data_IF_685457507556
#
_entry.id   IF_685457507556
#
_cell.length_a   1.000
_cell.length_b   1.000
_cell.length_c   1.000
_cell.angle_alpha   90.00
_cell.angle_beta   90.00
_cell.angle_gamma   90.00
#
_symmetry.space_group_name_H-M   'P 1'
#
loop_
_entity.id
_entity.type
_entity.pdbx_description
1 polymer ?
#
# COMPACT_ATOMS: atom_id res chain seq x y z
N UNK A 1 15.03 -8.71 -6.09
CA UNK A 1 15.72 -7.58 -6.53
C UNK A 1 16.73 -7.28 -5.46
N UNK A 2 17.70 -6.79 -5.24
CA UNK A 2 19.19 -6.20 -3.70
C UNK A 2 18.36 -4.50 -4.60
N UNK A 3 17.26 -4.29 -3.69
CA UNK A 3 16.88 -3.13 -3.87
C UNK A 3 18.04 -2.73 -2.47
N UNK A 4 18.97 -1.98 -2.94
CA UNK A 4 19.60 -1.13 -2.36
C UNK A 4 18.70 -0.69 -1.24
N UNK A 5 17.68 -0.93 -0.55
CA UNK A 5 17.76 -0.80 0.77
C UNK A 5 18.52 -0.28 1.99
N UNK A 6 19.47 1.34 1.56
CA UNK A 6 20.27 1.41 2.48
C UNK A 6 19.40 1.33 4.09
N UNK A 7 19.52 0.82 4.63
CA UNK A 7 18.81 0.17 6.15
C UNK A 7 19.44 1.59 6.44
N UNK A 8 19.69 2.78 7.68
CA UNK A 8 20.11 2.65 8.47
C UNK A 8 19.56 2.08 9.89
N UNK A 9 20.86 2.00 10.35
CA UNK A 9 20.82 1.29 11.26
C UNK A 9 19.79 1.94 12.67
N UNK A 10 18.89 2.83 12.42
CA UNK A 10 17.51 3.30 13.29
C UNK A 10 17.35 4.38 12.35
N UNK A 11 15.77 3.92 11.59
CA UNK A 11 14.82 5.16 11.86
C UNK A 11 13.84 4.56 12.36
N UNK A 12 13.35 5.82 12.82
CA UNK A 12 11.47 5.61 13.41
C UNK A 12 11.21 4.87 14.61
N UNK A 13 10.52 5.35 15.72
CA UNK A 13 9.73 4.29 16.76
C UNK A 13 9.10 3.33 16.01
N UNK A 14 9.11 2.29 15.47
CA UNK A 14 8.21 0.69 15.20
C UNK A 14 7.32 1.21 16.87
N UNK A 15 5.99 1.30 16.74
CA UNK A 15 5.01 1.91 17.85
C UNK A 15 4.73 0.39 17.87
N UNK A 16 5.18 -0.18 18.82
CA UNK A 16 4.85 -1.33 18.82
C UNK A 16 3.47 -1.86 19.56
N UNK A 17 2.25 -1.52 19.49
CA UNK A 17 1.23 -1.07 20.77
C UNK A 17 0.16 -2.27 20.34
N UNK A 18 0.18 -3.18 19.28
CA UNK A 18 -0.20 -4.10 18.93
C UNK A 18 -0.24 -5.83 18.90
N UNK A 19 1.23 -5.52 18.81
CA UNK A 19 1.95 -7.37 19.08
C UNK A 19 1.49 -7.79 20.20
N UNK A 20 0.53 -8.43 20.53
CA UNK A 20 0.44 -9.17 22.04
C UNK A 20 1.49 -10.13 22.36
N UNK A 21 2.48 -10.50 21.12
CA UNK A 21 3.50 -11.31 21.91
C UNK A 21 4.58 -10.35 22.50
N UNK A 22 4.41 -9.97 22.29
CA UNK A 22 5.35 -7.88 22.99
C UNK A 22 4.94 -8.22 24.80
N UNK A 23 3.75 -8.54 25.19
CA UNK A 23 3.27 -8.21 26.21
C UNK A 23 3.37 -8.68 27.30
N UNK A 24 3.86 -8.21 28.25
CA UNK A 24 4.86 -9.36 29.43
C UNK A 24 3.85 -9.52 30.47
N UNK A 25 2.21 -8.45 30.95
CA UNK A 25 1.05 -8.42 31.47
C UNK A 25 -0.11 -8.95 30.85
N UNK A 26 -0.66 -9.16 31.46
CA UNK A 26 -1.80 -9.20 30.78
C UNK A 26 -2.66 -7.86 30.86
N UNK A 27 -3.86 -7.80 29.81
CA UNK A 27 -4.17 -6.57 29.23
C UNK A 27 -5.18 -6.69 27.95
N UNK A 28 -6.21 -5.66 27.56
CA UNK A 28 -6.72 -5.91 26.49
C UNK A 28 -6.47 -4.47 26.23
N UNK A 29 -6.69 -3.93 24.33
CA UNK A 29 -6.94 -2.82 23.92
C UNK A 29 -7.55 -2.89 22.94
N UNK A 30 -7.63 -1.81 21.72
CA UNK A 30 -8.43 -1.74 21.32
C UNK A 30 -8.03 -0.40 20.18
N UNK A 31 -8.04 -0.80 18.62
CA UNK A 31 -7.51 0.70 18.04
C UNK A 31 -7.77 0.64 16.29
N UNK A 32 -8.27 1.77 16.01
CA UNK A 32 -8.59 1.72 14.37
C UNK A 32 -7.04 1.67 14.02
N UNK A 33 -7.69 0.44 12.88
CA UNK A 33 -6.20 0.47 11.67
C UNK A 33 -7.25 1.24 10.76
N UNK A 34 -8.12 1.65 10.65
CA UNK A 34 -8.60 2.61 9.46
C UNK A 34 -10.55 3.13 9.77
N UNK A 35 -11.11 3.81 9.09
CA UNK A 35 -12.31 4.45 9.83
C UNK A 35 -13.33 3.33 9.37
N UNK A 36 -13.11 2.21 8.91
CA UNK A 36 -14.04 0.94 8.70
C UNK A 36 -13.76 -0.28 9.94
N UNK A 37 -12.18 -0.38 10.67
CA UNK A 37 -11.90 -1.24 11.01
C UNK A 37 -11.38 -0.71 12.35
N UNK A 38 -12.03 -1.36 13.70
CA UNK A 38 -10.85 -1.81 14.96
C UNK A 38 -10.71 -3.19 15.44
N UNK A 39 -9.38 -2.89 15.46
CA UNK A 39 -8.62 -4.66 16.27
C UNK A 39 -8.76 -4.06 18.03
N UNK A 40 -8.97 -5.28 18.23
CA UNK A 40 -9.48 -5.57 19.42
C UNK A 40 -8.27 -6.59 20.18
N UNK A 41 -7.40 -6.13 20.62
CA UNK A 41 -6.48 -7.48 21.48
C UNK A 41 -6.39 -7.53 23.03
N UNK A 42 -5.86 -8.84 22.79
CA UNK A 42 -5.73 -9.12 24.37
C UNK A 42 -4.48 -9.74 24.33
N UNK A 43 -3.73 -10.58 25.79
CA UNK A 43 -2.88 -11.62 26.56
C UNK A 43 -3.21 -11.79 28.08
N UNK A 44 -2.84 -12.78 28.03
CA UNK A 44 -2.35 -13.97 27.17
C UNK A 44 -3.46 -14.30 25.98
N UNK A 45 -2.66 -14.72 25.23
CA UNK A 45 -3.76 -15.74 24.26
C UNK A 45 -4.54 -16.79 25.09
N UNK A 46 -5.47 -17.25 24.31
CA UNK A 46 -6.68 -18.27 25.33
C UNK A 46 -6.14 -19.23 24.49
N UNK A 47 -6.69 -20.12 25.12
CA UNK A 47 -5.28 -21.60 24.28
C UNK A 47 -6.67 -22.86 24.15
N UNK A 48 -7.98 -22.84 25.25
CA UNK A 48 -8.69 -23.74 25.50
C UNK A 48 -9.97 -23.87 25.59
N UNK A 49 -10.40 -22.44 25.39
CA UNK A 49 -12.08 -21.83 25.92
C UNK A 49 -12.07 -20.56 24.78
N UNK A 50 -13.69 -20.58 24.74
CA UNK A 50 -14.44 -19.08 23.71
C UNK A 50 -14.05 -17.88 24.53
N UNK A 51 -13.69 -16.51 23.76
CA UNK A 51 -13.50 -15.78 23.89
C UNK A 51 -14.89 -14.74 23.45
N UNK A 52 -15.14 -14.00 24.07
CA UNK A 52 -16.96 -12.96 23.91
C UNK A 52 -15.75 -11.76 24.33
N UNK A 53 -16.27 -11.07 23.26
CA UNK A 53 -16.26 -9.59 23.03
C UNK A 53 -17.86 -9.08 23.36
N UNK A 54 -17.73 -7.91 23.82
CA UNK A 54 -18.69 -6.92 23.85
C UNK A 54 -18.25 -5.89 22.92
N UNK A 55 -19.45 -5.25 22.75
CA UNK A 55 -19.76 -3.84 22.71
C UNK A 55 -20.46 -3.03 23.60
N UNK A 56 -19.70 -1.80 23.90
CA UNK A 56 -20.11 -1.27 24.88
C UNK A 56 -21.31 0.26 24.24
N UNK A 57 -22.34 0.48 24.57
CA UNK A 57 -23.48 1.52 24.05
C UNK A 57 -22.92 2.62 24.59
N UNK A 58 -23.64 3.77 24.38
CA UNK A 58 -22.65 5.35 24.94
C UNK A 58 -23.95 5.34 26.90
N UNK A 59 -24.87 4.37 26.45
CA UNK A 59 -25.48 4.24 27.54
C UNK A 59 -25.14 3.04 28.70
N UNK A 60 -23.62 2.97 28.34
CA UNK A 60 -23.40 1.35 29.00
C UNK A 60 -24.03 0.22 29.13
N UNK A 61 -25.06 0.07 28.18
CA UNK A 61 -25.29 -1.48 27.56
C UNK A 61 -24.75 -2.32 26.70
N UNK A 62 -24.44 -3.55 27.17
CA UNK A 62 -23.11 -4.22 26.66
C UNK A 62 -24.23 -5.19 25.46
N UNK A 63 -23.67 -5.20 24.47
CA UNK A 63 -24.11 -6.29 23.57
C UNK A 63 -22.70 -6.90 22.83
N UNK A 64 -23.72 -8.49 22.51
CA UNK A 64 -22.45 -9.22 22.18
C UNK A 64 -22.03 -9.39 20.96
N UNK A 65 -21.14 -8.49 20.38
CA UNK A 65 -20.48 -8.74 18.52
C UNK A 65 -20.05 -9.95 18.53
N UNK A 66 -19.33 -10.91 19.86
CA UNK A 66 -18.26 -11.99 18.85
C UNK A 66 -18.41 -13.12 19.95
N UNK A 67 -18.28 -14.16 19.53
CA UNK A 67 -17.84 -15.09 20.56
C UNK A 67 -16.46 -16.04 19.49
N UNK A 68 -15.20 -16.44 19.84
CA UNK A 68 -14.30 -16.60 19.20
C UNK A 68 -13.82 -17.80 19.44
N UNK A 69 -13.49 -18.70 18.57
CA UNK A 69 -13.04 -19.92 19.52
C UNK A 69 -11.52 -19.81 19.71
N UNK A 70 -10.90 -20.60 20.63
CA UNK A 70 -9.68 -20.99 20.92
C UNK A 70 -9.06 -21.55 20.39
N UNK A 71 -7.57 -21.29 19.59
CA UNK A 71 -6.52 -20.32 20.36
C UNK A 71 -7.22 -18.98 19.54
N UNK A 72 -6.73 -18.20 20.81
CA UNK A 72 -7.31 -16.85 19.91
C UNK A 72 -6.68 -14.96 20.66
N UNK A 73 -6.02 -14.19 20.28
CA UNK A 73 -5.79 -13.39 21.02
C UNK A 73 -6.48 -11.59 20.25
N UNK A 74 -6.83 -11.98 19.38
CA UNK A 74 -7.57 -10.26 18.77
C UNK A 74 -8.65 -10.80 18.17
N UNK A 75 -9.61 -9.92 17.74
CA UNK A 75 -10.52 -9.82 16.67
C UNK A 75 -11.05 -8.42 15.96
N UNK A 76 -11.30 -8.65 14.93
CA UNK A 76 -11.31 -7.54 14.38
C UNK A 76 -12.79 -7.06 13.85
N UNK A 77 -13.52 -5.63 14.11
CA UNK A 77 -14.61 -5.12 14.43
C UNK A 77 -14.77 -4.24 12.97
N UNK A 78 -15.65 -4.97 12.09
CA UNK A 78 -15.90 -4.36 10.88
C UNK A 78 -16.99 -3.46 10.61
N UNK A 79 -17.40 -3.60 12.02
CA UNK A 79 -19.27 -2.50 11.75
C UNK A 79 -19.19 -1.69 13.33
N UNK A 80 -17.67 -0.96 12.76
CA UNK A 80 -17.36 0.53 13.66
C UNK A 80 -18.02 1.35 12.45
N UNK A 81 -18.45 2.95 12.91
CA UNK A 81 -19.18 3.70 12.46
C UNK A 81 -17.92 4.77 12.55
N UNK A 82 -17.49 5.14 11.16
CA UNK A 82 -16.81 6.27 10.81
C UNK A 82 -17.12 7.67 11.93
N UNK A 83 -15.96 8.29 12.61
CA UNK A 83 -15.77 9.39 13.41
C UNK A 83 -16.58 9.20 14.73
N UNK A 84 -16.51 8.24 15.10
CA UNK A 84 -16.96 7.64 16.35
C UNK A 84 -15.92 7.00 17.32
N UNK A 85 -16.42 7.07 18.76
CA UNK A 85 -15.91 6.09 19.82
C UNK A 85 -16.28 4.60 19.87
N UNK A 86 -15.44 4.00 19.68
CA UNK A 86 -15.77 2.55 19.54
C UNK A 86 -15.20 2.12 21.04
N UNK A 87 -16.19 1.54 21.59
CA UNK A 87 -16.13 0.79 23.06
C UNK A 87 -16.53 -0.30 23.21
N UNK A 88 -14.99 -1.72 23.98
CA UNK A 88 -15.21 -2.72 23.82
C UNK A 88 -14.92 -3.35 25.12
N UNK A 89 -15.88 -4.83 25.94
CA UNK A 89 -15.20 -5.56 27.01
C UNK A 89 -15.33 -6.85 26.23
N UNK A 90 -13.95 -7.33 26.79
CA UNK A 90 -13.70 -8.91 26.25
C UNK A 90 -13.38 -9.77 27.66
N UNK A 91 -14.44 -10.92 27.23
CA UNK A 91 -14.39 -11.63 28.24
C UNK A 91 -13.91 -12.81 28.07
N UNK A 92 -12.84 -13.41 29.05
CA UNK A 92 -12.56 -14.57 28.64
C UNK A 92 -12.33 -15.71 29.51
N UNK A 93 -12.96 -16.70 29.48
CA UNK A 93 -12.76 -18.13 30.54
C UNK A 93 -12.17 -18.09 31.14
N UNK A 94 -11.79 -18.87 32.77
CA UNK A 94 -10.68 -19.38 33.50
C UNK A 94 -9.79 -18.62 34.11
N UNK A 95 -10.25 -17.00 33.67
CA UNK A 95 -9.47 -16.13 34.38
C UNK A 95 -8.47 -15.83 35.05
N UNK A 96 -7.10 -15.93 35.61
CA UNK A 96 -6.54 -15.82 37.04
C UNK A 96 -7.45 -14.25 37.19
N UNK A 97 -7.44 -13.68 38.84
CA UNK A 97 -8.12 -12.84 38.88
C UNK A 97 -7.32 -11.52 38.30
N UNK A 98 -6.47 -11.09 38.28
CA UNK A 98 -5.25 -10.39 36.94
C UNK A 98 -6.20 -10.09 35.80
N UNK A 99 -6.18 -11.11 35.24
CA UNK A 99 -6.76 -11.63 33.83
C UNK A 99 -7.93 -11.01 33.61
N UNK A 100 -8.96 -11.41 35.01
CA UNK A 100 -10.16 -11.40 34.78
C UNK A 100 -10.23 -9.53 34.96
N UNK A 101 -9.51 -9.02 35.72
CA UNK A 101 -9.80 -7.59 36.20
C UNK A 101 -9.48 -6.83 34.58
N UNK A 102 -8.39 -7.43 33.90
CA UNK A 102 -8.05 -6.77 32.62
C UNK A 102 -9.09 -6.53 31.45
N UNK A 103 -9.81 -8.42 31.56
CA UNK A 103 -11.11 -8.57 30.92
C UNK A 103 -12.49 -7.85 31.15
N UNK A 104 -12.24 -6.87 32.32
CA UNK A 104 -13.62 -6.12 32.52
C UNK A 104 -13.67 -5.07 32.59
N UNK A 105 -12.25 -4.22 32.05
CA UNK A 105 -12.04 -3.18 32.27
C UNK A 105 -12.64 -2.38 30.31
N UNK A 106 -13.53 -2.00 30.48
CA UNK A 106 -13.77 -1.38 29.18
C UNK A 106 -12.67 -0.61 28.05
N UNK A 107 -11.97 -1.08 26.54
CA UNK A 107 -11.20 0.04 26.45
C UNK A 107 -11.65 0.07 24.99
N UNK A 108 -10.98 1.32 24.64
CA UNK A 108 -12.14 2.36 23.99
C UNK A 108 -11.33 2.27 22.14
N UNK A 109 -11.11 2.43 21.30
CA UNK A 109 -10.59 3.19 20.42
C UNK A 109 -11.15 4.24 19.33
N UNK A 110 -10.70 5.48 19.38
CA UNK A 110 -11.19 6.23 18.38
C UNK A 110 -10.87 5.99 16.95
N UNK A 111 -12.25 5.92 16.22
CA UNK A 111 -12.21 5.88 14.82
C UNK A 111 -12.14 6.63 13.55
N UNK A 112 -11.67 7.01 12.98
CA UNK A 112 -11.10 8.18 12.22
C UNK A 112 -12.64 8.41 11.07
N UNK A 113 -12.68 9.48 10.77
CA UNK A 113 -13.68 10.05 9.84
C UNK A 113 -13.34 8.86 8.24
N UNK A 114 -14.73 9.05 7.61
CA UNK A 114 -14.47 8.42 6.55
C UNK A 114 -13.98 8.74 5.66
N UNK A 115 -12.93 8.17 4.78
CA UNK A 115 -12.10 8.80 3.60
C UNK A 115 -13.20 8.88 2.21
N UNK A 116 -12.26 10.15 1.75
CA UNK A 116 -12.94 10.55 0.45
C UNK A 116 -13.54 9.24 -0.73
N UNK A 117 -14.28 9.41 -1.20
CA UNK A 117 -14.26 8.17 -2.44
C UNK A 117 -13.15 8.94 -3.64
N UNK A 118 -12.81 8.09 -4.11
CA UNK A 118 -11.88 8.11 -5.43
C UNK A 118 -11.80 7.12 -6.55
N UNK A 119 -11.16 7.28 -7.63
CA UNK A 119 -11.46 6.15 -8.93
C UNK A 119 -10.42 6.02 -9.72
N UNK A 120 -10.40 4.31 -10.46
CA UNK A 120 -8.88 4.55 -11.31
C UNK A 120 -8.98 5.53 -12.72
N UNK A 121 -9.71 5.97 -12.54
CA UNK A 121 -9.92 7.31 -13.67
C UNK A 121 -8.85 8.58 -13.34
N UNK A 122 -8.42 8.53 -11.82
CA UNK A 122 -7.22 9.33 -11.85
C UNK A 122 -5.80 8.80 -12.29
N UNK A 123 -6.07 7.64 -12.68
CA UNK A 123 -4.40 6.47 -13.50
C UNK A 123 -4.79 6.47 -15.14
N UNK A 124 -6.13 7.47 -15.75
CA UNK A 124 -5.71 7.18 -16.74
C UNK A 124 -4.83 7.70 -17.53
N UNK A 125 -4.06 7.39 -17.83
CA UNK A 125 -3.02 8.46 -19.15
C UNK A 125 -1.57 7.73 -18.19
N UNK A 126 -0.70 8.46 -17.67
CA UNK A 126 0.81 8.80 -17.55
C UNK A 126 0.76 8.62 -16.08
N UNK A 127 1.70 7.79 -15.16
CA UNK A 127 1.85 8.36 -14.41
C UNK A 127 3.61 7.93 -13.63
N UNK A 128 3.56 8.10 -12.64
CA UNK A 128 4.84 8.13 -11.99
C UNK A 128 5.46 7.86 -10.40
N UNK A 129 6.33 6.67 -10.04
CA UNK A 129 6.70 6.58 -8.85
C UNK A 129 7.81 7.67 -8.55
N UNK A 130 7.40 7.62 -7.01
CA UNK A 130 8.56 9.04 -6.60
C UNK A 130 9.02 8.21 -5.12
N UNK A 131 9.70 7.89 -5.14
CA UNK A 131 10.48 7.25 -3.82
C UNK A 131 11.34 8.75 -3.28
N UNK A 132 10.97 8.62 -2.04
CA UNK A 132 12.04 9.64 -1.47
C UNK A 132 12.73 8.91 -0.07
N UNK A 133 13.46 9.24 0.08
CA UNK A 133 13.87 8.45 2.29
C UNK A 133 14.01 9.85 3.11
N UNK A 134 12.89 9.47 4.28
CA UNK A 134 13.30 9.99 5.38
C UNK A 134 14.58 10.64 5.93
N UNK A 135 15.44 10.01 5.36
CA UNK A 135 16.94 10.11 6.10
C UNK A 135 17.95 11.47 5.71
N UNK A 136 17.95 12.74 5.66
CA UNK A 136 18.87 13.81 5.02
C UNK A 136 20.08 13.52 4.59
N UNK A 137 20.57 12.34 4.69
CA UNK A 137 22.22 11.66 4.21
C UNK A 137 21.89 10.97 3.19
N UNK A 138 20.18 10.22 2.39
CA UNK A 138 20.47 9.37 2.01
C UNK A 138 20.48 9.99 0.22
N UNK A 139 20.94 9.62 -0.76
CA UNK A 139 20.81 9.91 -2.48
C UNK A 139 19.34 10.33 -2.61
N UNK A 140 18.73 10.10 -2.30
CA UNK A 140 16.81 10.04 -2.63
C UNK A 140 16.05 10.65 -1.08
N UNK A 141 17.14 11.88 -0.53
CA UNK A 141 17.07 12.53 0.85
C UNK A 141 15.64 13.06 0.20
N UNK A 142 14.19 13.70 1.16
CA UNK A 142 13.52 14.50 0.71
C UNK A 142 14.21 15.70 0.89
N UNK A 143 15.26 16.24 1.34
CA UNK A 143 16.02 17.06 1.78
C UNK A 143 16.80 17.73 0.34
N UNK A 144 16.39 16.69 -0.82
CA UNK A 144 17.62 16.59 -2.08
C UNK A 144 16.35 16.67 -3.01
N UNK A 145 15.23 16.85 -2.52
CA UNK A 145 13.86 17.40 -3.51
C UNK A 145 14.16 18.55 -4.19
N UNK A 146 14.26 18.75 -5.94
CA UNK A 146 13.28 20.04 -6.04
C UNK A 146 12.05 19.72 -6.70
N UNK A 147 11.11 20.33 -5.55
CA UNK A 147 9.72 20.43 -5.43
C UNK A 147 9.16 21.08 -7.05
N UNK A 148 10.14 22.01 -7.54
CA UNK A 148 9.13 23.07 -8.33
C UNK A 148 9.94 22.22 -9.87
N UNK A 149 11.14 21.62 -9.57
CA UNK A 149 11.37 20.83 -10.97
C UNK A 149 10.08 20.23 -11.15
N UNK A 150 10.49 19.04 -9.78
CA UNK A 150 9.47 18.20 -9.98
C UNK A 150 7.86 18.04 -10.42
N UNK A 151 7.17 19.23 -9.95
CA UNK A 151 5.44 19.38 -10.78
C UNK A 151 6.24 19.88 -11.83
N UNK A 152 6.99 20.89 -12.42
CA UNK A 152 6.90 21.17 -13.78
C UNK A 152 6.88 19.83 -15.07
N UNK A 153 8.43 18.90 -14.15
CA UNK A 153 8.47 17.85 -14.74
C UNK A 153 7.14 17.06 -15.40
N UNK A 154 6.37 16.98 -14.09
CA UNK A 154 5.49 16.04 -14.25
C UNK A 154 3.97 16.74 -15.41
N UNK A 155 4.05 17.83 -14.74
CA UNK A 155 3.12 19.32 -15.89
C UNK A 155 3.79 18.59 -17.18
N UNK A 156 4.64 19.15 -17.35
CA UNK A 156 5.54 18.68 -18.91
C UNK A 156 5.16 17.34 -19.65
N UNK A 157 5.53 16.33 -18.53
CA UNK A 157 5.12 14.93 -19.32
C UNK A 157 3.90 14.77 -19.00
N UNK A 158 2.46 15.59 -18.88
CA UNK A 158 1.20 15.37 -18.75
C UNK A 158 1.09 13.81 -18.40
N UNK A 159 1.52 14.01 -16.85
CA UNK A 159 1.52 13.03 -15.66
C UNK A 159 -0.54 13.53 -15.15
N UNK A 160 -0.98 12.31 -14.85
CA UNK A 160 -2.46 12.24 -14.05
C UNK A 160 -2.20 11.75 -13.36
N UNK A 161 -1.11 11.05 -11.95
CA UNK A 161 -1.01 10.83 -11.21
C UNK A 161 0.69 10.82 -10.66
N UNK A 162 1.20 10.99 -9.68
CA UNK A 162 2.04 10.46 -8.87
C UNK A 162 2.26 9.60 -7.58
N UNK A 163 3.00 8.70 -7.58
CA UNK A 163 2.55 7.29 -6.81
C UNK A 163 3.76 7.59 -5.43
N UNK A 164 3.48 8.26 -4.67
CA UNK A 164 4.22 9.06 -3.91
C UNK A 164 4.80 7.82 -2.58
N UNK A 165 6.10 7.37 -2.36
CA UNK A 165 5.88 6.60 -1.55
C UNK A 165 5.87 7.43 -0.09
N UNK A 166 4.91 6.82 0.74
CA UNK A 166 4.27 7.48 1.88
C UNK A 166 5.01 6.29 3.49
N UNK A 167 5.13 5.00 2.88
CA UNK A 167 5.47 4.53 4.03
C UNK A 167 6.12 2.78 3.59
N UNK A 168 7.07 2.30 4.35
CA UNK A 168 7.89 1.17 4.22
C UNK A 168 7.72 0.06 5.11
N UNK A 169 6.72 -0.43 5.13
CA UNK A 169 5.92 -1.40 6.43
C UNK A 169 5.53 -0.45 7.29
N UNK A 170 5.59 -0.78 7.98
CA UNK A 170 5.27 0.12 9.60
C UNK A 170 6.20 1.34 9.48
N UNK A 171 7.19 1.81 8.66
CA UNK A 171 8.10 2.81 8.70
C UNK A 171 7.60 3.77 8.03
N UNK A 172 7.55 5.09 8.66
CA UNK A 172 6.92 6.34 8.21
C UNK A 172 7.95 7.10 7.24
N UNK A 173 7.84 7.40 5.94
CA UNK A 173 8.75 8.06 5.33
C UNK A 173 8.58 9.54 5.52
N UNK A 174 7.31 9.61 6.12
CA UNK A 174 7.09 11.49 6.63
C UNK A 174 7.13 11.87 7.34
N UNK A 175 8.59 11.71 8.30
CA UNK A 175 9.70 11.91 9.03
C UNK A 175 8.97 13.42 9.68
N UNK A 176 8.90 14.24 10.90
CA UNK A 176 8.63 15.79 11.12
C UNK A 176 9.72 16.44 10.01
N UNK A 177 10.88 15.93 9.83
CA UNK A 177 11.69 16.83 9.24
C UNK A 177 11.47 16.96 7.71
N UNK A 178 10.82 15.87 6.88
CA UNK A 178 10.58 15.65 5.85
C UNK A 178 8.99 16.38 5.65
N UNK A 179 7.97 16.44 6.27
CA UNK A 179 6.62 16.50 6.36
C UNK A 179 6.22 18.47 5.57
N UNK A 180 7.21 19.03 5.62
CA UNK A 180 7.27 20.89 5.10
C UNK A 180 7.72 20.57 3.37
N UNK A 181 8.54 19.66 3.21
CA UNK A 181 9.01 19.15 1.88
C UNK A 181 8.15 18.70 1.35
N UNK A 182 7.33 17.65 1.65
CA UNK A 182 6.30 16.90 1.10
C UNK A 182 5.12 17.15 0.69
N UNK A 183 5.14 18.37 2.46
CA UNK A 183 3.10 19.11 2.26
C UNK A 183 3.31 20.07 0.75
N UNK A 184 4.51 20.77 0.34
CA UNK A 184 4.55 21.14 -0.87
C UNK A 184 4.61 20.61 -2.07
N UNK A 185 5.09 19.40 -1.90
CA UNK A 185 5.41 18.53 -2.88
C UNK A 185 3.78 18.03 -3.15
N UNK A 186 3.15 17.86 -2.82
CA UNK A 186 1.58 17.76 -2.18
C UNK A 186 0.59 18.62 -3.38
N UNK A 187 0.87 19.70 -2.34
CA UNK A 187 0.42 21.13 -2.71
C UNK A 187 0.70 21.71 -4.58
N UNK A 188 1.56 21.63 -4.39
CA UNK A 188 1.96 21.99 -6.03
C UNK A 188 1.38 20.88 -7.02
N UNK A 189 2.00 19.59 -6.67
CA UNK A 189 0.92 18.49 -7.93
C UNK A 189 -0.45 18.70 -7.86
N UNK A 190 -1.12 18.85 -7.18
CA UNK A 190 -2.76 18.96 -6.83
C UNK A 190 -3.08 20.38 -7.44
N UNK A 191 -2.02 21.49 -7.25
CA UNK A 191 -2.42 22.61 -7.98
C UNK A 191 -2.46 22.57 -9.69
N UNK A 192 -1.52 21.53 -9.80
CA UNK A 192 -1.67 21.49 -11.22
C UNK A 192 -1.98 20.27 -12.01
N UNK A 193 -3.34 19.61 -10.83
CA UNK A 193 -4.07 19.07 -11.32
C UNK A 193 -3.21 17.57 -11.68
N UNK A 194 -2.36 17.38 -11.02
CA UNK A 194 -1.89 15.78 -10.81
C UNK A 194 -2.18 15.46 -9.68
N UNK A 195 -2.65 14.02 -9.49
CA UNK A 195 -3.69 13.36 -8.67
C UNK A 195 -2.13 13.15 -7.51
N UNK A 196 -2.20 12.76 -6.10
CA UNK A 196 -1.21 12.46 -5.62
C UNK A 196 -2.19 10.80 -4.83
N UNK A 197 -1.31 9.96 -5.41
CA UNK A 197 -1.46 8.29 -4.60
C UNK A 197 -0.47 7.94 -3.50
N UNK A 198 -0.83 7.54 -2.88
CA UNK A 198 0.11 6.89 -1.38
C UNK A 198 0.59 5.52 -1.56
N UNK A 199 1.93 5.79 -2.44
CA UNK A 199 2.51 4.80 -2.75
C UNK A 199 2.92 3.48 -1.32
N UNK A 200 2.57 2.60 -0.87
CA UNK A 200 3.13 1.90 0.38
C UNK A 200 3.93 0.35 -0.29
N UNK A 201 4.57 0.12 1.01
CA UNK A 201 5.31 -1.17 0.71
C UNK A 201 5.27 -1.79 1.82
N UNK A 202 4.36 -2.78 1.99
CA UNK A 202 4.22 -3.63 3.25
C UNK A 202 5.03 -4.72 3.35
N UNK A 203 5.63 -5.09 4.57
CA UNK A 203 6.74 -5.65 4.83
C UNK A 203 5.93 -6.65 5.94
N UNK A 204 4.83 -6.76 6.37
CA UNK A 204 4.25 -7.66 7.30
C UNK A 204 3.13 -7.69 7.43
N UNK A 205 2.20 -9.03 7.63
CA UNK A 205 0.82 -8.75 7.73
C UNK A 205 0.57 -8.68 9.45
N UNK A 206 0.76 -7.44 9.87
CA UNK A 206 1.05 -7.00 11.31
C UNK A 206 0.24 -5.61 11.63
N UNK A 207 -1.09 -5.54 12.71
CA UNK A 207 -1.60 -4.58 13.16
C UNK A 207 -0.77 -2.81 12.29
N UNK A 208 0.56 -2.84 12.67
CA UNK A 208 1.23 -1.41 12.52
C UNK A 208 1.13 -1.19 11.17
N UNK A 209 2.09 -2.21 10.63
CA UNK A 209 1.65 -1.74 9.04
C UNK A 209 0.62 -1.34 8.09
N UNK A 210 -0.80 -2.29 8.77
CA UNK A 210 -1.84 -2.22 8.00
C UNK A 210 -2.56 -0.30 8.55
N UNK A 211 -2.00 -0.36 9.81
CA UNK A 211 -2.40 0.92 10.45
C UNK A 211 -1.92 2.07 9.64
N UNK A 212 -0.77 1.83 9.34
CA UNK A 212 0.70 2.65 8.94
C UNK A 212 -0.05 3.20 7.14
N UNK A 213 -0.77 2.07 6.76
CA UNK A 213 -0.95 2.39 5.14
C UNK A 213 -2.18 3.08 5.24
N UNK A 214 -3.49 2.66 6.19
CA UNK A 214 -5.01 3.16 6.03
C UNK A 214 -4.78 4.78 6.60
N UNK A 215 -3.43 5.09 7.15
CA UNK A 215 -2.95 6.48 7.87
C UNK A 215 -2.73 7.36 6.46
N UNK A 216 -2.00 6.78 5.60
CA UNK A 216 -1.49 7.42 4.40
C UNK A 216 -2.53 7.60 3.64
N UNK A 217 -3.43 6.79 3.17
CA UNK A 217 -5.31 7.53 2.87
C UNK A 217 -5.76 8.34 3.34
N UNK A 218 -5.38 8.45 4.59
CA UNK A 218 -6.04 9.78 5.07
C UNK A 218 -5.43 10.94 5.28
N UNK A 219 -4.56 11.31 4.85
CA UNK A 219 -3.52 12.46 5.01
C UNK A 219 -3.56 13.31 4.12
N UNK A 220 -3.49 14.61 4.81
CA UNK A 220 -3.86 16.26 4.31
C UNK A 220 -2.98 17.31 4.36
N UNK A 221 -2.40 18.17 3.40
CA UNK A 221 -1.85 18.74 4.08
C UNK A 221 -2.65 19.98 4.17
N UNK A 222 -1.98 21.25 5.17
CA UNK A 222 -1.98 22.46 6.04
C UNK A 222 -3.20 22.76 5.27
N UNK A 223 -2.94 23.26 3.51
CA UNK A 223 -3.75 23.91 2.41
C UNK A 223 -4.77 22.65 1.92
N UNK A 224 -4.47 21.50 2.57
CA UNK A 224 -6.00 21.13 2.23
C UNK A 224 -5.87 19.78 1.38
N UNK A 225 -5.02 19.67 0.09
CA UNK A 225 -4.34 18.97 -0.79
C UNK A 225 -4.31 18.01 -0.11
N UNK A 226 -4.64 16.37 -0.88
CA UNK A 226 -4.69 15.52 0.33
C UNK A 226 -4.35 13.84 -1.27
N UNK A 227 -3.97 12.59 -0.14
CA UNK A 227 -3.92 11.51 -1.00
C UNK A 227 -5.34 11.66 -1.35
N UNK A 228 -5.06 11.24 -2.74
CA UNK A 228 -6.41 10.70 -3.27
C UNK A 228 -6.76 9.05 -3.90
N UNK A 229 -5.87 7.91 -3.14
CA UNK A 229 -5.58 6.52 -2.90
C UNK A 229 -4.36 6.06 -2.66
N UNK A 230 -4.86 4.70 -2.51
CA UNK A 230 -3.21 3.99 -2.24
C UNK A 230 -2.57 3.00 -3.56
N UNK A 231 -1.48 2.94 -3.82
CA UNK A 231 -0.88 1.77 -4.49
C UNK A 231 0.16 1.20 -3.39
N UNK A 232 0.01 -0.24 -3.25
CA UNK A 232 0.78 -1.13 -2.77
C UNK A 232 1.07 -1.98 -3.30
N UNK A 233 2.55 -2.04 -2.64
CA UNK A 233 3.46 -2.55 -3.62
C UNK A 233 3.02 -3.98 -2.95
N UNK A 234 3.05 -5.30 -3.40
CA UNK A 234 2.40 -6.69 -3.06
C UNK A 234 3.77 -7.19 -4.09
N UNK A 235 5.23 -7.47 -2.93
CA UNK A 235 5.97 -8.65 -3.32
C UNK A 235 6.03 -9.55 -2.47
N UNK A 236 6.81 -10.60 -3.02
CA UNK A 236 7.52 -12.17 -2.32
C UNK A 236 8.54 -11.63 -1.82
N UNK A 237 8.52 -12.74 -0.90
CA UNK A 237 10.14 -12.81 -0.30
C UNK A 237 10.18 -12.88 1.38
N UNK A 238 11.46 -13.00 2.03
CA UNK A 238 11.98 -12.59 3.32
C UNK A 238 11.74 -11.04 3.46
N UNK A 239 12.13 -10.18 2.69
CA UNK A 239 11.96 -8.92 2.95
C UNK A 239 10.96 -8.55 2.98
N UNK A 240 9.71 -9.00 2.44
CA UNK A 240 8.59 -8.34 2.31
C UNK A 240 7.29 -9.69 2.72
N UNK A 241 6.25 -9.81 1.90
CA UNK A 241 5.21 -10.50 2.78
C UNK A 241 5.68 -11.78 2.70
N UNK A 242 7.16 -12.35 2.56
CA UNK A 242 7.55 -13.62 3.00
C UNK A 242 6.96 -14.37 0.89
N UNK A 243 7.60 -15.72 1.11
CA UNK A 243 7.62 -17.00 0.17
C UNK A 243 6.20 -18.29 0.09
N UNK A 244 5.90 -18.67 -1.02
CA UNK A 244 4.89 -20.24 -1.10
C UNK A 244 3.96 -19.58 -0.42
N UNK A 245 3.00 -20.85 -0.21
CA UNK A 245 1.56 -20.41 0.55
C UNK A 245 1.59 -20.08 1.43
N UNK A 246 2.29 -19.80 2.52
CA UNK A 246 2.26 -18.67 3.92
C UNK A 246 2.56 -17.15 3.70
N UNK A 247 3.40 -17.27 2.34
CA UNK A 247 3.69 -15.85 2.09
C UNK A 247 2.03 -15.50 0.85
N UNK A 248 1.54 -16.34 0.39
CA UNK A 248 0.54 -15.86 -0.64
C UNK A 248 -0.88 -15.60 0.12
N UNK A 249 -0.45 -16.19 1.02
CA UNK A 249 -2.33 -16.24 2.42
C UNK A 249 -1.69 -15.21 2.59
N UNK A 250 -0.78 -14.22 3.07
CA UNK A 250 0.05 -13.21 3.47
C UNK A 250 -0.35 -12.15 2.93
N UNK A 251 -0.14 -11.87 1.75
CA UNK A 251 -0.27 -10.67 0.60
C UNK A 251 -1.61 -10.59 0.65
N UNK A 252 -2.78 -11.93 0.53
CA UNK A 252 -4.10 -11.74 0.04
C UNK A 252 -4.74 -11.31 1.69
N UNK A 253 -4.30 -11.29 2.53
CA UNK A 253 -5.16 -11.33 3.63
C UNK A 253 -4.54 -9.83 3.99
N UNK A 254 -3.62 -9.54 3.61
CA UNK A 254 -2.63 -7.94 4.03
C UNK A 254 -3.48 -7.00 3.40
N UNK A 255 -4.21 -6.89 1.99
CA UNK A 255 -4.94 -6.36 0.94
C UNK A 255 -6.47 -6.54 1.27
N UNK A 256 -6.90 -7.68 1.23
CA UNK A 256 -8.38 -7.62 1.65
C UNK A 256 -8.90 -6.87 3.42
N UNK A 257 -7.24 -7.15 4.55
CA UNK A 257 -7.72 -6.33 5.86
C UNK A 257 -7.59 -5.23 5.45
N UNK A 258 -6.48 -4.34 4.53
CA UNK A 258 -6.64 -2.96 4.29
C UNK A 258 -7.81 -2.55 3.26
N UNK A 259 -8.13 -2.94 2.56
CA UNK A 259 -10.14 -2.85 1.92
C UNK A 259 -10.72 -2.24 3.04
N UNK A 260 -11.16 -3.78 3.48
CA UNK A 260 -11.99 -3.33 4.86
C UNK A 260 -11.58 -2.23 5.80
N UNK A 261 -10.33 -1.60 6.20
CA UNK A 261 -10.13 -0.98 7.17
C UNK A 261 -10.33 0.54 6.10
N UNK A 262 -9.98 0.73 4.90
CA UNK A 262 -10.15 1.67 4.22
C UNK A 262 -11.17 2.34 3.47
N UNK A 263 -12.47 1.41 3.46
CA UNK A 263 -13.49 1.32 3.08
C UNK A 263 -13.81 0.62 1.37
N UNK A 264 -14.63 0.56 0.42
CA UNK A 264 -14.67 0.09 -0.85
C UNK A 264 -14.67 1.13 -1.89
N UNK A 265 -15.00 2.60 -1.41
CA UNK A 265 -14.76 3.96 -2.19
C UNK A 265 -13.39 4.24 -2.26
N UNK A 266 -11.88 4.04 -1.48
CA UNK A 266 -11.23 4.46 -1.60
C UNK A 266 -10.57 3.86 -2.89
N UNK A 267 -9.57 4.57 -3.74
CA UNK A 267 -8.71 3.87 -4.63
C UNK A 267 -7.61 3.26 -4.05
N UNK A 268 -7.72 1.64 -4.57
CA UNK A 268 -6.46 0.82 -4.23
C UNK A 268 -6.33 0.22 -5.60
N UNK A 269 -4.93 0.72 -5.40
CA UNK A 269 -4.04 0.04 -6.54
C UNK A 269 -3.43 -1.17 -5.82
N UNK A 270 -3.15 -2.55 -6.21
CA UNK A 270 -2.26 -3.38 -6.33
C UNK A 270 -1.22 -3.61 -7.16
N UNK A 271 0.39 -2.76 -6.42
CA UNK A 271 0.92 -2.97 -7.50
C UNK A 271 1.77 -4.49 -7.20
N UNK A 272 1.65 -5.44 -8.36
CA UNK A 272 1.84 -7.22 -8.18
C UNK A 272 3.26 -6.81 -9.02
N UNK A 273 4.22 -8.49 -8.75
CA UNK A 273 4.86 -8.92 -9.68
C UNK A 273 4.50 -9.35 -10.98
N UNK A 274 5.63 -9.41 -12.01
CA UNK A 274 5.06 -9.78 -13.58
C UNK A 274 4.98 -11.03 -13.64
N UNK A 275 3.87 -11.43 -13.91
CA UNK A 275 3.29 -13.06 -14.27
C UNK A 275 4.08 -13.29 -15.72
N UNK A 276 4.02 -12.20 -16.62
CA UNK A 276 4.58 -12.83 -18.37
C UNK A 276 6.23 -12.61 -17.97
N UNK A 277 6.76 -11.97 -17.63
CA UNK A 277 8.29 -11.34 -17.18
C UNK A 277 9.30 -13.02 -16.20
N UNK A 278 8.26 -12.90 -15.45
CA UNK A 278 8.92 -13.84 -14.03
C UNK A 278 8.15 -14.92 -14.35
N UNK A 279 7.47 -15.78 -14.86
CA UNK A 279 6.71 -17.35 -15.39
C UNK A 279 5.90 -17.40 -14.01
N UNK A 280 5.07 -16.49 -13.64
CA UNK A 280 4.35 -16.40 -12.88
C UNK A 280 2.84 -16.97 -12.76
N UNK A 281 2.15 -17.99 -12.00
CA UNK A 281 1.06 -18.32 -12.10
C UNK A 281 0.34 -18.49 -10.98
N UNK A 282 -1.04 -18.70 -10.92
CA UNK A 282 -1.85 -19.06 -9.55
C UNK A 282 -1.24 -19.64 -8.01
N UNK A 283 -0.61 -20.54 -8.63
CA UNK A 283 0.20 -21.73 -7.76
C UNK A 283 1.36 -20.61 -7.07
N UNK A 284 1.59 -19.39 -7.76
CA UNK A 284 3.15 -18.65 -7.26
C UNK A 284 2.54 -17.40 -6.58
N UNK A 285 1.67 -16.91 -7.17
CA UNK A 285 1.34 -15.51 -6.72
C UNK A 285 -0.37 -15.73 -6.88
N UNK A 286 -0.75 -15.22 -5.81
CA UNK A 286 -2.35 -15.08 -5.58
C UNK A 286 -3.08 -13.98 -6.48
N UNK A 287 -2.66 -13.53 -7.27
CA UNK A 287 -3.65 -12.45 -8.48
C UNK A 287 -5.68 -12.56 -8.29
N UNK A 288 -5.49 -13.62 -8.29
CA UNK A 288 -7.50 -13.32 -8.15
C UNK A 288 -7.56 -13.12 -6.81
N UNK A 289 -7.06 -13.26 -5.85
CA UNK A 289 -7.49 -13.09 -4.25
C UNK A 289 -6.97 -12.01 -4.26
N UNK A 290 -6.26 -11.22 -4.91
CA UNK A 290 -5.71 -9.61 -4.66
C UNK A 290 -6.76 -9.11 -5.96
N UNK A 291 -7.35 -9.39 -6.57
CA UNK A 291 -7.77 -8.37 -7.82
C UNK A 291 -9.03 -8.21 -7.18
N UNK A 292 -9.97 -9.42 -6.33
CA UNK A 292 -11.36 -9.30 -5.63
C UNK A 292 -11.12 -7.81 -4.47
N UNK A 293 -10.15 -7.84 -4.06
CA UNK A 293 -9.94 -6.81 -3.46
C UNK A 293 -9.14 -4.83 -3.92
N UNK A 294 -8.79 -5.26 -4.93
CA UNK A 294 -7.84 -3.84 -6.04
C UNK A 294 -8.92 -3.78 -6.66
N UNK A 295 -8.70 -2.46 -6.73
CA UNK A 295 -9.05 -1.59 -7.83
C UNK A 295 -8.56 -1.56 -9.34
N UNK A 296 -7.57 -1.41 -9.17
CA UNK A 296 -6.69 -1.71 -10.54
C UNK A 296 -5.73 -2.52 -9.86
N UNK A 297 -4.86 -3.26 -11.32
CA UNK A 297 -3.72 -4.42 -11.11
C UNK A 297 -2.53 -3.81 -11.45
N UNK A 298 -1.49 -3.44 -10.88
CA UNK A 298 -0.36 -3.24 -11.91
C UNK A 298 0.89 -3.97 -11.85
N UNK A 299 1.19 -4.37 -12.63
CA UNK A 299 2.18 -5.08 -12.64
C UNK A 299 3.80 -4.39 -13.16
N UNK A 300 4.26 -5.16 -12.38
CA UNK A 300 6.06 -4.23 -12.57
C UNK A 300 6.73 -4.77 -13.58
N UNK A 301 6.44 -4.44 -15.17
CA UNK A 301 6.61 -5.07 -16.29
C UNK A 301 8.23 -4.34 -16.49
N UNK A 302 9.25 -4.47 -15.72
CA UNK A 302 10.65 -3.83 -15.65
C UNK A 302 11.22 -4.85 -16.97
N UNK A 303 10.98 -4.70 -18.11
CA UNK A 303 11.16 -5.88 -19.30
C UNK A 303 13.07 -5.87 -19.40
N UNK A 304 13.56 -4.61 -19.33
CA UNK A 304 15.08 -4.61 -19.23
C UNK A 304 15.63 -5.24 -17.99
N UNK A 305 15.41 -4.94 -16.90
CA UNK A 305 15.65 -5.61 -15.89
C UNK A 305 15.60 -7.48 -15.84
N UNK A 306 13.84 -7.93 -15.95
CA UNK A 306 13.44 -9.23 -15.93
C UNK A 306 14.18 -10.12 -17.16
N UNK A 307 14.33 -9.47 -18.33
CA UNK A 307 14.72 -10.27 -19.14
C UNK A 307 15.28 -9.45 -20.37
N UNK A 308 15.86 -10.35 -21.37
CA UNK A 308 17.00 -9.79 -22.58
C UNK A 308 16.14 -9.26 -23.65
N UNK A 309 15.11 -8.45 -23.08
CA UNK A 309 13.68 -7.15 -23.55
C UNK A 309 14.17 -6.18 -24.34
N UNK A 310 15.59 -5.99 -24.68
CA UNK A 310 16.25 -4.74 -25.12
C UNK A 310 15.81 -4.37 -26.45
N UNK A 311 14.46 -4.31 -26.81
CA UNK A 311 14.19 -4.01 -27.96
C UNK A 311 13.08 -4.14 -28.50
N UNK A 312 12.49 -2.73 -29.32
CA UNK A 312 11.10 -1.98 -29.47
C UNK A 312 10.26 -3.27 -29.63
N UNK A 313 10.53 -4.18 -30.70
CA UNK A 313 9.38 -5.09 -30.36
C UNK A 313 9.15 -5.91 -29.19
N UNK A 314 9.77 -6.32 -28.19
CA UNK A 314 10.05 -7.29 -27.41
C UNK A 314 9.71 -6.28 -26.07
N UNK A 315 9.78 -4.80 -26.42
CA UNK A 315 9.03 -4.07 -24.97
C UNK A 315 7.63 -3.93 -25.32
N UNK A 316 7.57 -4.25 -26.04
CA UNK A 316 5.92 -4.71 -26.40
C UNK A 316 4.92 -5.85 -26.53
N UNK A 317 5.90 -6.62 -26.96
CA UNK A 317 5.58 -8.29 -26.51
C UNK A 317 5.70 -8.52 -24.94
N UNK A 318 6.61 -7.46 -24.55
CA UNK A 318 6.38 -7.98 -22.47
C UNK A 318 5.17 -7.25 -22.29
N UNK A 319 5.20 -5.80 -22.69
CA UNK A 319 3.97 -5.09 -21.81
C UNK A 319 2.54 -5.73 -22.14
N UNK A 320 2.03 -6.33 -23.59
CA UNK A 320 0.93 -6.98 -23.81
C UNK A 320 0.88 -8.27 -23.32
N UNK A 321 1.58 -8.81 -23.19
CA UNK A 321 2.18 -10.31 -22.62
C UNK A 321 1.66 -10.26 -21.29
N UNK A 322 2.13 -9.53 -20.45
CA UNK A 322 2.04 -8.75 -18.97
C UNK A 322 0.41 -8.61 -18.95
N UNK A 323 -0.05 -7.55 -19.57
CA UNK A 323 -1.55 -7.19 -19.17
C UNK A 323 -2.55 -8.18 -19.61
N UNK A 324 -1.95 -8.94 -20.64
CA UNK A 324 -2.76 -10.43 -21.21
C UNK A 324 -2.97 -11.25 -20.06
N UNK A 325 -1.55 -11.59 -19.40
CA UNK A 325 -1.53 -12.68 -18.45
C UNK A 325 -2.12 -12.22 -16.64
N UNK A 326 -1.94 -10.72 -16.69
CA UNK A 326 -2.65 -10.86 -15.95
C UNK A 326 -4.56 -10.47 -15.64
N UNK A 327 -4.61 -10.28 -16.61
CA UNK A 327 -6.29 -10.36 -17.13
C UNK A 327 -6.73 -12.22 -16.74
N UNK A 328 -5.96 -12.56 -17.29
CA UNK A 328 -6.24 -14.01 -17.07
C UNK A 328 -6.18 -14.20 -15.80
N UNK A 329 -5.14 -14.29 -14.97
CA UNK A 329 -5.04 -14.59 -13.84
C UNK A 329 -5.79 -14.10 -12.61
N UNK A 330 -6.27 -12.51 -12.91
CA UNK A 330 -6.95 -12.01 -12.05
C UNK A 330 -8.79 -12.67 -11.73
N UNK A 331 -8.86 -13.04 -12.76
CA UNK A 331 -10.05 -13.99 -12.96
C UNK A 331 -11.41 -12.89 -13.15
N UNK A 332 -11.13 -11.99 -13.36
CA UNK A 332 -12.24 -10.89 -13.22
C UNK A 332 -11.80 -10.02 -13.91
N UNK A 333 -13.01 -9.19 -14.63
CA UNK A 333 -12.76 -7.71 -15.25
C UNK A 333 -11.93 -6.54 -13.95
N UNK A 334 -10.85 -6.34 -14.30
CA UNK A 334 -10.08 -5.68 -13.10
C UNK A 334 -9.31 -4.40 -14.02
N UNK A 335 -9.46 -3.39 -14.39
CA UNK A 335 -8.36 -2.16 -14.53
C UNK A 335 -6.85 -2.46 -14.30
N UNK A 336 -6.16 -2.61 -15.34
CA UNK A 336 -4.90 -2.76 -15.34
C UNK A 336 -3.91 -1.32 -15.60
N UNK A 337 -2.90 -1.18 -14.95
CA UNK A 337 -1.88 -0.05 -15.02
C UNK A 337 -0.57 -0.69 -15.22
N UNK A 338 0.17 -0.37 -16.31
CA UNK A 338 1.56 -0.96 -16.02
C UNK A 338 2.57 -0.42 -15.57
N UNK A 339 3.39 -0.87 -15.02
CA UNK A 339 4.32 -0.44 -13.86
C UNK A 339 5.85 -0.87 -14.77
N UNK A 340 5.76 0.41 -15.92
CA UNK A 340 7.04 0.57 -16.76
C UNK A 340 8.10 0.90 -16.29
N UNK A 341 9.56 0.32 -16.72
CA UNK A 341 10.75 0.65 -16.03
C UNK A 341 10.94 1.93 -17.04
N UNK A 342 11.73 3.07 -16.38
CA UNK A 342 12.71 3.47 -17.06
C UNK A 342 13.81 4.13 -16.50
N UNK A 343 13.86 3.77 -15.50
CA UNK A 343 15.66 4.06 -14.56
C UNK A 343 16.29 2.50 -15.52
N UNK A 344 17.95 2.99 -14.37
CA UNK A 344 19.12 1.85 -14.35
C UNK A 344 18.53 0.92 -13.44
N UNK A 345 17.66 -0.12 -13.91
CA UNK A 345 17.42 -0.84 -12.54
C UNK A 345 17.97 -2.70 -12.82
N UNK A 346 19.09 -2.78 -13.55
CA UNK A 346 20.00 -4.08 -14.09
C UNK A 346 21.27 -3.93 -14.78
N UNK A 347 21.39 -4.84 -15.26
CA UNK A 347 22.49 -4.81 -16.10
C UNK A 347 22.85 -4.16 -17.39
N UNK A 348 21.52 -4.43 -18.29
CA UNK A 348 20.58 -4.01 -19.11
C UNK A 348 20.79 -2.03 -19.51
N UNK A 349 20.85 -1.31 -18.62
CA UNK A 349 20.81 0.29 -18.70
C UNK A 349 19.16 0.38 -18.89
N UNK A 350 19.10 1.49 -18.39
CA UNK A 350 17.61 2.21 -18.94
C UNK A 350 16.97 1.99 -20.21
N UNK A 351 15.82 1.95 -20.48
CA UNK A 351 15.48 2.09 -21.61
C UNK A 351 15.40 2.98 -22.57
N UNK A 352 15.77 2.73 -23.72
CA UNK A 352 15.50 4.11 -24.76
C UNK A 352 14.47 4.82 -24.76
N UNK A 353 14.33 6.18 -25.52
CA UNK A 353 13.21 6.88 -25.98
C UNK A 353 12.14 6.09 -26.74
N UNK A 354 12.42 5.28 -27.47
CA UNK A 354 11.60 4.33 -28.55
C UNK A 354 10.98 3.15 -27.84
N UNK A 355 11.39 2.81 -26.98
CA UNK A 355 11.29 1.69 -26.02
C UNK A 355 10.43 1.85 -24.84
N UNK A 356 10.07 3.48 -25.05
CA UNK A 356 9.17 4.05 -23.88
C UNK A 356 8.25 4.58 -24.34
N UNK A 357 8.23 5.22 -25.75
CA UNK A 357 7.28 5.23 -26.65
C UNK A 357 6.64 4.24 -27.11
N UNK A 358 7.04 2.82 -26.95
CA UNK A 358 6.41 1.67 -27.74
C UNK A 358 6.16 0.79 -26.52
N UNK A 359 6.47 1.15 -25.50
CA UNK A 359 5.65 0.80 -24.34
C UNK A 359 3.95 0.85 -23.84
N UNK A 360 4.15 2.89 -24.22
CA UNK A 360 3.11 3.42 -23.85
C UNK A 360 1.99 2.85 -24.46
N UNK A 361 2.70 2.80 -25.89
CA UNK A 361 1.19 2.28 -27.41
C UNK A 361 0.86 0.86 -27.47
N UNK A 362 1.85 -0.10 -26.71
CA UNK A 362 1.51 -1.25 -26.55
C UNK A 362 0.56 -1.26 -25.27
N UNK A 363 0.78 -0.58 -24.11
CA UNK A 363 0.09 -0.63 -23.14
C UNK A 363 -1.81 -0.42 -23.14
N UNK A 364 -1.73 0.50 -24.42
CA UNK A 364 -3.43 1.15 -24.53
C UNK A 364 -3.83 0.80 -25.45
N UNK A 365 -3.04 -0.55 -26.52
CA UNK A 365 -3.34 -1.30 -27.28
C UNK A 365 -4.08 -2.66 -26.79
N UNK A 366 -3.28 -3.21 -25.25
CA UNK A 366 -3.33 -3.96 -24.84
C UNK A 366 -5.08 -3.81 -23.70
N UNK A 367 -5.32 -2.79 -23.65
CA UNK A 367 -6.28 -2.52 -22.74
C UNK A 367 -6.14 -1.77 -22.06
N UNK A 368 -4.69 -1.29 -21.00
CA UNK A 368 -4.52 -1.25 -19.69
C UNK A 368 -4.96 0.15 -19.94
N UNK A 369 -5.70 0.79 -18.27
CA UNK A 369 -6.06 1.82 -18.30
C UNK A 369 -4.80 3.48 -18.60
N UNK A 370 -3.80 2.55 -17.88
CA UNK A 370 -2.72 4.19 -17.70
C UNK A 370 -1.12 3.06 -17.87
N UNK A 371 -0.13 3.59 -17.68
CA UNK A 371 1.78 3.08 -17.45
C UNK A 371 1.52 4.55 -16.32
N UNK A 372 2.16 3.49 -15.25
CA UNK A 372 3.08 4.24 -13.89
C UNK A 372 4.28 3.52 -14.24
N UNK A 373 5.55 5.33 -14.08
CA UNK A 373 6.98 4.93 -14.81
C UNK A 373 7.76 4.79 -13.17
N UNK A 374 8.41 3.46 -13.51
CA UNK A 374 9.77 3.39 -12.05
C UNK A 374 11.15 3.88 -12.39
N UNK A 375 11.53 4.58 -11.44
CA UNK A 375 11.18 5.31 -11.02
C UNK A 375 11.77 6.60 -11.26
N UNK A 376 10.96 8.18 -10.18
CA UNK A 376 11.29 9.28 -10.34
C UNK A 376 12.30 9.64 -10.48
N UNK A 377 13.22 9.37 -9.43
CA UNK A 377 14.73 9.34 -9.49
C UNK A 377 15.88 8.76 -10.06
N UNK A 378 15.40 7.34 -10.74
CA UNK A 378 16.06 6.88 -11.60
C UNK A 378 15.82 7.54 -13.37
N UNK A 379 15.03 8.04 -13.26
CA UNK A 379 14.49 8.70 -14.79
C UNK A 379 15.23 9.68 -15.11
N UNK A 380 16.32 9.39 -16.37
CA UNK A 380 16.90 11.01 -17.30
C UNK A 380 16.60 11.82 -17.67
N UNK A 381 17.18 12.90 -17.85
CA UNK A 381 16.25 13.58 -18.57
C UNK A 381 15.86 13.48 -20.29
N UNK A 382 16.54 12.02 -20.38
CA UNK A 382 16.22 11.91 -22.34
C UNK A 382 14.56 11.18 -22.39
N UNK A 383 14.66 10.22 -21.06
CA UNK A 383 13.22 9.27 -20.74
C UNK A 383 12.48 10.11 -20.52
N UNK A 384 12.62 11.01 -19.74
CA UNK A 384 11.24 12.41 -19.28
C UNK A 384 10.79 13.02 -20.42
N UNK A 385 11.48 13.61 -21.50
CA UNK A 385 11.61 13.65 -22.84
C UNK A 385 10.48 13.07 -23.65
N UNK A 386 11.44 11.65 -23.77
CA UNK A 386 10.23 10.77 -24.29
C UNK A 386 8.82 10.79 -23.96
N UNK A 387 8.97 10.11 -22.40
CA UNK A 387 7.49 10.18 -22.20
C UNK A 387 6.48 11.57 -22.28
N UNK A 388 7.01 12.27 -22.04
CA UNK A 388 6.62 13.79 -22.40
C UNK A 388 5.96 13.93 -23.62
N UNK A 389 6.73 13.36 -25.03
CA UNK A 389 6.66 13.40 -26.43
C UNK A 389 5.44 12.06 -26.27
N UNK A 390 5.53 11.29 -25.68
CA UNK A 390 4.46 10.38 -25.93
C UNK A 390 3.14 10.52 -25.48
N UNK A 391 1.75 9.92 -26.76
CA UNK A 391 0.98 10.24 -26.35
C UNK A 391 0.02 9.10 -25.67
N UNK A 392 -0.80 9.34 -24.89
CA UNK A 392 -1.55 8.32 -24.47
C UNK A 392 -2.98 7.82 -24.81
#
# INVERSE_FOLDING_TARGET
>A
VRVVANRPAGLGEQRAAFDTRTWALPRVVAQAIGPHLVRVGWFPQVTAAAVRVYRVGANGRRALAATLPAPTSSWDDTAVTPGTVARYIVVRPNATAQIAAASSAAVHALVPSALPASSAELLRGKAAWLAFSGDSLDDDSYAKLDVDQIVATATRAGLKAVELRMAYGAFDELTPAAKATIDRLIDGLVGHHVAVIGWTVPRQNAFDDLARNAAVAAYRTPAGSAISGLAVDLERGDEFLGDGPVGYAALSTYLATLRRAVGPRVLLVATVEDPFLEHLDAAKFPYAAIARDADVLQPMTYWRMLGPWDSVPKAQAAVAGSVGLVRRLAGRDVPIDVGAQTGVLGRRGAPPADELAAAVEASRRAGAIGVTFYDWTGTGPAQWDAIARSAW
#
